data_IF_345143601027
#
_entry.id   IF_345143601027
#
_cell.length_a   1.000
_cell.length_b   1.000
_cell.length_c   1.000
_cell.angle_alpha   90.00
_cell.angle_beta   90.00
_cell.angle_gamma   90.00
#
_symmetry.space_group_name_H-M   'P 1'
#
loop_
_entity.id
_entity.type
_entity.pdbx_description
1 polymer ?
#
# COMPACT_ATOMS: atom_id res chain seq x y z
N UNK A 1 18.98 22.52 11.02
CA UNK A 1 17.41 22.01 10.43
C UNK A 1 17.98 21.80 8.37
N UNK A 2 17.72 20.80 8.32
CA UNK A 2 18.03 20.45 6.92
C UNK A 2 16.97 20.60 6.19
N UNK A 3 17.38 21.11 4.67
CA UNK A 3 16.10 21.33 3.99
C UNK A 3 15.74 19.94 3.41
N UNK A 4 14.63 19.76 3.62
CA UNK A 4 13.68 18.37 2.98
C UNK A 4 13.98 18.25 1.57
N UNK A 5 15.04 18.12 1.44
CA UNK A 5 15.24 17.88 -0.34
C UNK A 5 14.00 17.41 -1.11
N UNK A 6 12.79 18.14 -2.01
CA UNK A 6 12.04 17.20 -2.33
C UNK A 6 12.72 16.74 -3.97
N UNK A 7 12.04 15.88 -3.83
CA UNK A 7 12.49 15.11 -5.43
C UNK A 7 11.63 13.99 -5.79
N UNK A 8 11.80 12.77 -5.00
CA UNK A 8 11.39 11.57 -5.66
C UNK A 8 10.47 10.72 -4.39
N UNK A 9 9.58 10.84 -4.99
CA UNK A 9 8.37 9.45 -4.23
C UNK A 9 8.87 8.43 -4.81
N UNK A 10 9.47 7.30 -3.56
CA UNK A 10 9.42 6.42 -3.95
C UNK A 10 8.43 5.78 -3.90
N UNK A 11 7.55 4.51 -4.81
CA UNK A 11 6.62 3.49 -4.29
C UNK A 11 7.20 1.86 -4.52
N UNK A 12 7.01 1.35 -3.26
CA UNK A 12 7.64 0.17 -3.53
C UNK A 12 6.15 -0.97 -2.82
N UNK A 13 6.13 -1.93 -3.75
CA UNK A 13 5.35 -3.09 -4.07
C UNK A 13 5.75 -3.96 -3.09
N UNK A 14 5.47 -4.41 -2.02
CA UNK A 14 5.17 -5.41 -1.46
C UNK A 14 4.69 -6.43 -1.69
N UNK A 15 5.17 -7.88 -2.08
CA UNK A 15 4.45 -8.99 -2.68
C UNK A 15 3.42 -9.35 -1.28
N UNK A 16 2.14 -9.20 -1.67
CA UNK A 16 1.24 -9.83 -0.80
C UNK A 16 0.38 -8.39 0.41
N UNK A 17 1.26 -7.01 -0.03
CA UNK A 17 1.07 -6.22 0.95
C UNK A 17 0.58 -4.87 0.14
N UNK A 18 0.72 -4.29 1.50
CA UNK A 18 0.46 -2.84 0.83
C UNK A 18 1.65 -1.86 -0.02
N UNK A 19 0.94 -0.92 -0.79
CA UNK A 19 2.03 -0.14 -1.05
C UNK A 19 3.13 0.76 -0.31
N UNK A 20 4.06 0.93 -0.22
CA UNK A 20 4.80 1.80 0.44
C UNK A 20 5.32 2.54 -0.09
N UNK A 21 4.86 4.27 0.20
CA UNK A 21 5.14 5.25 -0.35
C UNK A 21 5.83 6.17 0.66
N UNK A 22 7.11 6.39 0.40
CA UNK A 22 8.00 7.31 0.41
C UNK A 22 8.22 8.79 0.33
N UNK A 23 8.15 10.00 1.13
CA UNK A 23 7.75 10.93 0.48
C UNK A 23 6.41 12.10 -0.14
N UNK A 24 5.49 11.22 -0.39
CA UNK A 24 4.32 11.90 -0.70
C UNK A 24 3.55 12.36 0.39
N UNK A 25 3.13 13.89 0.08
CA UNK A 25 2.57 14.53 0.89
C UNK A 25 1.01 14.51 0.24
N UNK A 26 0.51 14.15 -0.59
CA UNK A 26 -0.97 13.78 -0.71
C UNK A 26 -0.99 13.01 -1.46
N UNK A 27 -2.05 11.36 -0.84
CA UNK A 27 -2.63 10.57 -1.56
C UNK A 27 -3.86 10.75 -2.70
N UNK A 28 -4.33 10.41 -3.56
CA UNK A 28 -5.49 9.94 -3.94
C UNK A 28 -6.01 8.94 -4.13
N UNK A 29 -7.01 8.84 -3.37
CA UNK A 29 -7.77 7.97 -3.15
C UNK A 29 -8.89 7.40 -4.67
N UNK A 30 -9.23 6.53 -4.61
CA UNK A 30 -10.14 5.65 -5.90
C UNK A 30 -11.61 6.51 -6.32
N UNK A 31 -11.79 7.79 -4.73
CA UNK A 31 -12.99 8.52 -4.59
C UNK A 31 -12.82 9.72 -4.83
N UNK A 32 -11.51 10.34 -5.54
CA UNK A 32 -10.71 11.22 -5.43
C UNK A 32 -10.96 11.83 -4.78
N UNK A 33 -10.46 11.61 -3.50
CA UNK A 33 -10.61 12.05 -2.26
C UNK A 33 -8.93 12.47 -2.04
N UNK A 34 -8.31 13.36 -1.36
CA UNK A 34 -7.21 13.47 -1.43
C UNK A 34 -6.91 13.20 0.25
N UNK A 35 -5.78 12.84 0.76
CA UNK A 35 -5.29 12.62 2.08
C UNK A 35 -4.22 12.83 2.30
N UNK A 36 -3.71 13.86 3.22
CA UNK A 36 -2.70 14.78 3.49
C UNK A 36 -1.89 13.70 4.02
N UNK A 37 -0.77 13.60 4.12
CA UNK A 37 0.33 12.90 4.70
C UNK A 37 1.70 13.33 5.52
N UNK A 38 1.42 13.07 6.73
CA UNK A 38 2.72 14.30 7.64
C UNK A 38 3.94 12.87 7.29
N UNK A 39 3.62 11.61 7.16
CA UNK A 39 4.88 10.59 7.43
C UNK A 39 5.31 10.50 6.54
N UNK A 40 7.02 9.92 6.81
CA UNK A 40 7.72 9.93 5.89
C UNK A 40 7.62 8.75 4.75
N UNK A 41 7.13 7.73 5.40
CA UNK A 41 6.82 6.52 4.59
C UNK A 41 5.22 6.52 5.36
N UNK A 42 4.27 5.88 4.10
CA UNK A 42 2.59 5.42 4.49
C UNK A 42 2.23 4.19 3.64
N UNK A 43 1.88 3.48 4.02
CA UNK A 43 1.30 2.15 3.55
C UNK A 43 0.17 2.10 2.51
N UNK A 44 -0.69 2.39 1.84
CA UNK A 44 -1.49 2.18 0.68
C UNK A 44 -1.85 1.09 1.00
N UNK A 45 -3.09 0.41 1.17
CA UNK A 45 -3.97 -0.59 0.68
C UNK A 45 -3.99 -0.81 -0.94
N UNK A 46 -4.21 -2.58 -0.67
CA UNK A 46 -4.12 -2.96 -2.21
C UNK A 46 -5.21 -4.13 -2.22
N UNK A 47 -5.34 -4.33 -0.57
CA UNK A 47 -6.29 -5.70 -0.84
C UNK A 47 -7.83 -5.30 -1.35
N UNK A 48 -7.95 -4.50 -1.21
CA UNK A 48 -9.08 -3.77 -0.30
C UNK A 48 -10.22 -3.59 0.79
N UNK A 49 -9.76 -4.56 1.76
CA UNK A 49 -10.09 -5.17 2.53
C UNK A 49 -9.82 -4.32 4.05
N UNK A 50 -8.94 -2.92 3.83
CA UNK A 50 -9.21 -2.31 4.84
C UNK A 50 -9.89 -1.34 5.42
N UNK A 51 -10.05 -1.32 6.11
CA UNK A 51 -11.57 -0.63 6.97
C UNK A 51 -10.85 0.71 7.22
N UNK A 52 -9.52 1.47 6.86
CA UNK A 52 -9.26 2.71 7.13
C UNK A 52 -8.79 2.85 5.34
N UNK A 53 -9.19 2.52 4.46
CA UNK A 53 -8.66 3.08 3.25
C UNK A 53 -8.56 4.69 3.30
N UNK A 54 -7.66 5.40 2.30
CA UNK A 54 -6.77 4.17 1.54
C UNK A 54 -5.37 3.51 1.99
N UNK A 55 -5.62 3.85 3.70
CA UNK A 55 -4.53 3.23 4.45
C UNK A 55 -4.34 1.66 4.51
N UNK A 56 -3.35 1.08 4.71
CA UNK A 56 -3.36 -0.35 5.35
C UNK A 56 -3.09 -0.71 6.62
N UNK A 57 -4.13 -1.10 7.41
CA UNK A 57 -4.37 -1.54 8.62
C UNK A 57 -3.88 -3.18 8.95
N UNK A 58 -3.14 -4.01 8.11
CA UNK A 58 -2.74 -5.13 8.39
C UNK A 58 -3.59 -6.59 7.95
N UNK A 59 -5.33 -5.88 7.38
CA UNK A 59 -6.21 -7.05 7.01
C UNK A 59 -5.01 -7.82 5.93
N UNK A 60 -4.72 -7.36 4.75
CA UNK A 60 -4.08 -8.19 4.13
C UNK A 60 -3.34 -9.67 4.64
N UNK A 61 -2.80 -9.15 6.10
CA UNK A 61 -2.27 -10.63 6.17
C UNK A 61 -2.84 -11.73 6.72
N UNK A 62 -4.36 -11.44 7.27
CA UNK A 62 -5.65 -12.41 7.43
C UNK A 62 -5.83 -13.15 6.02
N UNK A 63 -6.09 -11.76 5.50
CA UNK A 63 -6.66 -12.60 3.63
C UNK A 63 -5.84 -13.35 3.31
N UNK A 64 -4.59 -12.96 3.22
CA UNK A 64 -3.59 -13.49 1.93
C UNK A 64 -3.71 -14.64 2.36
N UNK A 65 -3.50 -15.46 3.62
CA UNK A 65 -3.51 -16.53 4.44
C UNK A 65 -4.88 -17.91 3.91
N UNK A 66 -5.50 -16.93 2.85
CA UNK A 66 -6.99 -17.67 2.38
C UNK A 66 -6.38 -17.29 0.90
N UNK A 67 -5.73 -16.95 0.30
CA UNK A 67 -5.53 -16.66 -1.43
C UNK A 67 -4.28 -17.26 -1.96
N UNK A 68 -4.40 -18.57 -1.69
CA UNK A 68 -2.84 -19.07 -1.96
C UNK A 68 -2.70 -21.06 -1.60
N UNK A 69 -3.87 -22.06 -2.07
CA UNK A 69 -3.58 -22.77 -2.22
C UNK A 69 -4.32 -23.51 -3.44
N UNK A 70 -4.40 -22.95 -4.50
CA UNK A 70 -4.30 -24.19 -5.87
C UNK A 70 -3.43 -23.48 -6.81
N UNK A 71 -2.15 -23.44 -6.65
CA UNK A 71 -1.44 -23.54 -7.27
C UNK A 71 -1.56 -24.98 -8.65
N UNK A 72 -2.41 -24.68 -9.69
CA UNK A 72 -2.43 -25.58 -10.88
C UNK A 72 -1.25 -26.23 -11.33
N UNK A 73 -0.47 -26.91 -10.60
CA UNK A 73 0.35 -27.09 -11.41
C UNK A 73 -0.33 -28.14 -12.76
N UNK A 74 0.25 -27.90 -13.81
CA UNK A 74 -0.18 -28.76 -14.84
C UNK A 74 0.96 -29.96 -15.11
N UNK A 75 0.50 -31.13 -15.07
CA UNK A 75 1.20 -32.00 -15.72
C UNK A 75 0.55 -32.28 -16.50
N UNK A 76 1.22 -32.16 -18.04
CA UNK A 76 1.36 -32.61 -19.24
C UNK A 76 0.27 -33.28 -20.15
#
# INVERSE_FOLDING_TARGET
MTPRNPATVQVTCCPAGPLLIRGADVITDENGVEHETRRPVVAVCRCDKSSRKPWCDGTHKLISKNSGSSSGRGTD
#
